data_IF_161185823594
#
_entry.id   IF_161185823594
#
_cell.length_a   1.000
_cell.length_b   1.000
_cell.length_c   1.000
_cell.angle_alpha   90.00
_cell.angle_beta   90.00
_cell.angle_gamma   90.00
#
_symmetry.space_group_name_H-M   'P 1'
#
loop_
_entity.id
_entity.type
_entity.pdbx_description
1 polymer ?
#
# COMPACT_ATOMS: atom_id res chain seq x y z
N UNK A 1 -3.48 -13.69 -32.21
CA UNK A 1 -3.28 -12.96 -30.76
C UNK A 1 -3.13 -11.58 -30.53
N UNK A 2 -3.50 -10.81 -29.84
CA UNK A 2 -3.38 -9.61 -29.24
C UNK A 2 -1.98 -9.49 -28.78
N UNK A 3 -1.16 -8.71 -29.08
CA UNK A 3 0.29 -8.34 -28.09
C UNK A 3 -0.11 -8.42 -26.52
N UNK A 4 0.39 -9.13 -25.85
CA UNK A 4 0.34 -8.75 -24.68
C UNK A 4 0.72 -7.56 -23.69
N UNK A 5 1.11 -6.82 -24.37
CA UNK A 5 1.30 -5.34 -24.14
C UNK A 5 0.15 -4.35 -24.53
N UNK A 6 -0.68 -5.25 -25.64
CA UNK A 6 -1.90 -4.46 -25.71
C UNK A 6 -3.11 -4.43 -25.10
N UNK A 7 -3.03 -6.20 -24.85
CA UNK A 7 -3.79 -6.28 -23.94
C UNK A 7 -3.93 -5.74 -22.40
N UNK A 8 -2.76 -5.68 -21.89
CA UNK A 8 -1.85 -5.16 -20.37
C UNK A 8 -2.73 -3.53 -20.54
N UNK A 9 -1.78 -3.04 -21.39
CA UNK A 9 -2.37 -1.23 -21.39
C UNK A 9 -4.07 -1.17 -21.55
N UNK A 10 -5.03 -2.19 -22.31
CA UNK A 10 -6.40 -1.69 -22.62
C UNK A 10 -6.85 -2.52 -20.77
N UNK A 11 -6.12 -3.26 -20.30
CA UNK A 11 -7.20 -3.85 -19.23
C UNK A 11 -6.26 -2.89 -17.82
N UNK A 12 -5.50 -1.94 -18.31
CA UNK A 12 -5.06 -0.41 -17.49
C UNK A 12 -5.91 0.34 -17.45
N UNK A 13 -6.53 0.79 -19.31
CA UNK A 13 -7.28 2.54 -19.22
C UNK A 13 -8.28 1.48 -18.93
N UNK A 14 -8.69 0.11 -18.84
CA UNK A 14 -10.36 0.02 -18.48
C UNK A 14 -10.35 0.48 -16.48
N UNK A 15 -9.51 0.07 -16.08
CA UNK A 15 -9.50 0.07 -14.55
C UNK A 15 -9.24 1.28 -14.23
N UNK A 16 -8.51 2.03 -15.14
CA UNK A 16 -8.11 3.69 -14.47
C UNK A 16 -8.11 4.75 -15.89
N UNK A 17 -9.36 4.85 -15.69
CA UNK A 17 -9.14 5.44 -17.25
C UNK A 17 -8.57 7.00 -17.66
N UNK A 18 -8.71 7.43 -18.85
CA UNK A 18 -8.10 8.99 -18.56
C UNK A 18 -9.04 10.04 -18.41
N UNK A 19 -8.34 11.28 -17.47
CA UNK A 19 -8.83 12.08 -16.98
C UNK A 19 -9.25 11.68 -15.30
N UNK A 20 -8.70 10.49 -14.79
CA UNK A 20 -9.10 10.31 -13.06
C UNK A 20 -10.14 10.40 -12.61
N UNK A 21 -10.33 9.97 -11.35
CA UNK A 21 -11.51 10.49 -10.41
C UNK A 21 -11.43 11.22 -10.24
N UNK A 22 -12.86 12.04 -10.00
CA UNK A 22 -12.74 13.24 -9.35
C UNK A 22 -12.05 13.19 -7.65
N UNK A 23 -11.44 14.94 -7.18
CA UNK A 23 -10.92 14.46 -5.85
C UNK A 23 -11.81 14.35 -4.96
N UNK A 24 -12.76 14.52 -4.84
CA UNK A 24 -14.41 14.41 -4.09
C UNK A 24 -14.61 12.63 -4.19
N UNK A 25 -14.32 11.66 -5.38
CA UNK A 25 -14.66 10.40 -5.49
C UNK A 25 -12.80 9.26 -4.37
N UNK A 26 -12.05 10.29 -4.50
CA UNK A 26 -11.04 9.27 -3.83
C UNK A 26 -11.32 9.55 -2.04
N UNK A 27 -10.30 8.42 -1.20
CA UNK A 27 -10.96 8.06 -0.05
C UNK A 27 -12.57 8.32 0.32
N UNK A 28 -12.89 7.94 -0.32
CA UNK A 28 -14.57 7.58 0.31
C UNK A 28 -15.03 6.37 0.91
N UNK A 29 -15.37 6.80 2.13
CA UNK A 29 -16.01 5.52 3.23
C UNK A 29 -17.07 5.74 3.66
N UNK A 30 -18.35 6.59 2.65
CA UNK A 30 -19.51 6.15 3.05
C UNK A 30 -20.19 5.01 3.45
N UNK A 31 -21.50 4.82 3.05
CA UNK A 31 -22.18 3.88 3.26
C UNK A 31 -21.90 2.98 1.77
N UNK A 32 -21.54 3.07 1.02
CA UNK A 32 -21.20 2.17 -0.39
C UNK A 32 -19.98 2.03 -0.06
N UNK A 33 -18.89 2.74 1.02
CA UNK A 33 -17.66 1.86 0.91
C UNK A 33 -17.68 0.34 1.02
N UNK A 34 -16.58 -0.73 0.54
CA UNK A 34 -16.58 -2.10 0.54
C UNK A 34 -16.70 -1.94 2.45
N UNK A 35 -17.22 -3.08 2.25
CA UNK A 35 -17.39 -3.75 3.80
C UNK A 35 -16.48 -4.46 4.59
N UNK A 36 -15.53 -4.62 3.62
CA UNK A 36 -14.21 -5.32 3.93
C UNK A 36 -13.34 -4.31 4.56
N UNK A 37 -13.60 -2.59 4.36
CA UNK A 37 -12.44 -1.54 4.61
C UNK A 37 -13.20 -0.97 5.58
N UNK A 38 -15.03 -1.02 6.49
CA UNK A 38 -15.33 -0.96 7.59
C UNK A 38 -14.91 -1.49 8.33
N UNK A 39 -14.91 -3.33 8.36
CA UNK A 39 -14.17 -3.93 8.94
C UNK A 39 -12.71 -3.92 9.41
N UNK A 40 -11.97 -3.44 8.22
CA UNK A 40 -10.64 -3.20 8.59
C UNK A 40 -10.17 -2.22 9.63
N UNK A 41 -10.84 -1.03 9.78
CA UNK A 41 -10.91 -0.12 10.69
C UNK A 41 -11.42 -0.06 11.50
N UNK A 42 -12.56 -0.75 11.83
CA UNK A 42 -13.04 -1.38 13.14
C UNK A 42 -12.14 -1.90 14.02
N UNK A 43 -11.67 -3.14 13.45
CA UNK A 43 -10.13 -3.50 13.73
C UNK A 43 -8.93 -3.01 14.26
N UNK A 44 -9.06 -2.61 13.23
CA UNK A 44 -7.46 -1.04 13.42
C UNK A 44 -7.85 -0.45 14.85
N UNK A 45 -8.94 0.69 14.82
CA UNK A 45 -9.28 1.07 15.73
C UNK A 45 -9.34 0.22 17.36
N UNK A 46 -10.30 -1.06 17.34
CA UNK A 46 -10.12 -1.49 18.65
C UNK A 46 -8.37 -2.04 19.21
N UNK A 47 -7.81 -2.69 18.71
CA UNK A 47 -6.75 -3.07 18.76
C UNK A 47 -5.59 -2.79 18.59
N UNK A 48 -5.52 -1.30 17.95
CA UNK A 48 -3.97 -0.15 18.10
C UNK A 48 -4.28 0.23 19.65
N UNK A 49 -3.85 -0.44 20.34
CA UNK A 49 -3.07 0.19 21.90
C UNK A 49 -1.73 0.41 21.92
N UNK A 50 -1.54 1.71 23.04
CA UNK A 50 -0.18 1.74 23.14
C UNK A 50 0.66 0.74 23.38
N UNK A 51 0.35 -0.19 24.33
CA UNK A 51 0.95 -1.90 24.41
C UNK A 51 1.12 -2.08 23.35
N UNK A 52 0.06 -2.52 22.41
CA UNK A 52 0.33 -3.50 21.50
C UNK A 52 1.14 -2.62 20.24
N UNK A 53 1.28 -1.37 20.29
CA UNK A 53 2.19 -0.59 19.33
C UNK A 53 4.34 -0.65 20.04
N UNK A 54 3.91 -1.01 21.03
CA UNK A 54 5.19 -0.69 21.72
C UNK A 54 5.82 -2.47 22.12
N UNK A 55 4.61 -3.47 21.89
CA UNK A 55 5.10 -4.65 21.15
C UNK A 55 5.63 -4.60 20.23
N UNK A 56 4.98 -4.42 19.43
CA UNK A 56 5.38 -4.20 17.65
C UNK A 56 6.78 -3.66 17.47
N UNK A 57 7.34 -2.55 18.24
CA UNK A 57 8.60 -2.17 17.96
C UNK A 57 9.19 -2.92 18.86
N UNK A 58 9.34 -3.59 19.47
CA UNK A 58 10.09 -4.62 20.34
C UNK A 58 10.41 -5.51 19.28
N UNK A 59 9.42 -6.14 18.64
CA UNK A 59 9.62 -7.03 17.84
C UNK A 59 10.05 -6.69 16.47
N UNK A 60 9.97 -5.73 15.89
CA UNK A 60 10.39 -5.77 14.76
C UNK A 60 11.33 -4.56 13.97
N UNK A 61 11.74 -3.46 15.69
CA UNK A 61 12.88 -2.65 15.19
C UNK A 61 14.63 -3.44 14.95
N UNK A 62 14.63 -4.70 15.69
CA UNK A 62 15.64 -5.30 15.75
C UNK A 62 15.91 -6.19 14.13
N UNK A 63 16.31 -5.95 12.92
CA UNK A 63 16.50 -6.60 11.81
C UNK A 63 16.52 -8.06 11.29
N UNK A 64 16.11 -8.92 12.29
CA UNK A 64 16.12 -10.16 12.48
C UNK A 64 15.33 -11.03 11.34
N UNK A 65 14.53 -10.90 10.48
CA UNK A 65 13.68 -11.58 9.58
C UNK A 65 14.47 -12.15 8.11
N UNK A 66 14.56 -11.52 7.69
CA UNK A 66 15.37 -11.49 6.53
C UNK A 66 16.03 -9.82 5.81
N UNK A 67 17.33 -10.67 4.95
CA UNK A 67 17.83 -9.79 4.39
C UNK A 67 17.23 -9.71 2.95
N UNK A 68 17.22 -8.65 1.93
CA UNK A 68 16.82 -8.65 0.89
C UNK A 68 17.25 -7.16 0.14
N UNK A 69 17.72 -7.17 -1.24
CA UNK A 69 17.67 -5.68 -1.70
C UNK A 69 16.13 -5.59 -1.99
N UNK A 70 16.27 -4.34 -2.57
CA UNK A 70 14.67 -3.14 -2.84
C UNK A 70 14.23 -4.16 -3.49
N UNK A 71 14.29 -4.61 -4.81
CA UNK A 71 13.77 -5.00 -5.93
C UNK A 71 13.51 -6.19 -5.42
N UNK A 72 14.00 -7.27 -5.05
CA UNK A 72 13.86 -8.46 -3.64
C UNK A 72 12.28 -8.08 -2.86
N UNK A 73 12.79 -7.27 -2.16
CA UNK A 73 12.02 -6.48 -1.26
C UNK A 73 10.56 -6.86 -2.25
N UNK A 74 10.40 -5.63 -3.35
CA UNK A 74 9.56 -5.23 -4.52
C UNK A 74 8.74 -6.74 -4.66
N UNK A 75 9.24 -7.74 -5.27
CA UNK A 75 8.82 -9.06 -5.37
C UNK A 75 8.25 -9.97 -4.71
N UNK A 76 8.65 -9.49 -3.59
CA UNK A 76 8.39 -9.93 -2.27
C UNK A 76 6.96 -9.44 -1.77
N UNK A 77 6.56 -8.93 -1.87
CA UNK A 77 5.84 -7.35 -1.56
C UNK A 77 4.65 -7.69 -2.47
N UNK A 78 4.67 -8.05 -3.93
CA UNK A 78 3.60 -8.23 -4.81
C UNK A 78 2.90 -9.37 -4.77
N UNK A 79 3.55 -10.44 -3.89
CA UNK A 79 2.39 -11.32 -3.36
C UNK A 79 1.38 -10.83 -1.99
N UNK A 80 1.38 -9.61 -1.93
CA UNK A 80 0.32 -9.18 -1.35
C UNK A 80 -0.86 -8.27 -1.79
N UNK A 81 -1.91 -8.80 -1.65
CA UNK A 81 -3.42 -7.78 -1.68
C UNK A 81 -3.36 -6.74 -0.61
N UNK A 82 -3.64 -6.00 -1.03
CA UNK A 82 -3.89 -4.75 -0.03
C UNK A 82 -5.36 -4.25 0.27
N UNK A 83 -5.92 -4.98 1.41
CA UNK A 83 -8.07 -4.96 1.57
C UNK A 83 -8.23 -3.68 2.37
N UNK A 84 -7.21 -2.74 2.28
CA UNK A 84 -7.44 -1.19 3.22
C UNK A 84 -7.89 -0.42 2.12
N UNK A 85 -7.17 -0.21 0.95
CA UNK A 85 -7.44 0.86 -0.03
C UNK A 85 -8.62 0.50 -0.68
N UNK A 86 -9.67 1.87 -0.67
CA UNK A 86 -10.43 1.70 -1.60
C UNK A 86 -10.73 1.93 -2.99
N UNK A 87 -9.36 2.34 -3.15
CA UNK A 87 -9.13 3.39 -4.23
C UNK A 87 -8.68 2.14 -5.61
N UNK A 88 -7.38 1.71 -4.97
CA UNK A 88 -6.68 0.69 -6.06
C UNK A 88 -6.61 -0.67 -6.29
N UNK A 89 -6.50 -1.07 -7.15
CA UNK A 89 -6.66 -2.78 -7.27
C UNK A 89 -4.97 -3.29 -7.96
N UNK A 90 -4.34 -2.25 -8.14
CA UNK A 90 -2.76 -2.37 -8.63
C UNK A 90 -1.82 -3.52 -7.94
N UNK A 91 -0.95 -4.11 -8.51
CA UNK A 91 -0.43 -5.06 -8.12
C UNK A 91 0.77 -3.78 -7.02
N UNK A 92 1.49 -4.33 -6.20
CA UNK A 92 2.14 -3.46 -5.23
C UNK A 92 3.56 -2.80 -6.12
N UNK A 93 3.98 -3.94 -6.67
CA UNK A 93 4.75 -2.56 -7.91
C UNK A 93 4.56 -1.83 -8.91
N UNK A 94 3.43 -2.29 -9.19
CA UNK A 94 2.87 -1.17 -10.26
C UNK A 94 2.42 0.31 -9.26
N UNK A 95 1.71 -0.06 -8.10
CA UNK A 95 2.19 0.96 -7.43
C UNK A 95 2.82 1.98 -6.72
N UNK A 96 4.23 1.18 -6.66
CA UNK A 96 5.55 1.74 -6.54
C UNK A 96 5.83 2.17 -7.20
N UNK A 97 6.22 1.92 -8.52
CA UNK A 97 6.26 2.64 -9.84
C UNK A 97 5.50 3.85 -10.48
N UNK A 98 4.56 3.59 -10.10
CA UNK A 98 3.51 4.68 -10.38
C UNK A 98 3.52 5.92 -9.97
N UNK A 99 3.86 5.61 -8.41
CA UNK A 99 4.39 6.73 -7.65
C UNK A 99 5.79 6.99 -7.92
N UNK A 100 6.58 6.47 -7.60
CA UNK A 100 8.33 6.54 -8.39
C UNK A 100 8.05 7.86 -9.62
N UNK A 101 7.27 7.13 -10.80
CA UNK A 101 7.32 7.82 -11.89
C UNK A 101 6.43 8.94 -12.25
N UNK A 102 5.33 9.57 -11.24
CA UNK A 102 4.90 10.92 -11.07
C UNK A 102 5.69 11.71 -10.06
N UNK A 103 6.67 10.78 -9.14
CA UNK A 103 7.71 12.28 -8.73
C UNK A 103 8.42 12.36 -9.57
N UNK A 104 9.20 11.57 -10.37
CA UNK A 104 10.11 11.66 -11.39
C UNK A 104 9.52 12.53 -12.52
N UNK A 105 8.13 12.36 -12.86
CA UNK A 105 7.70 13.71 -14.04
C UNK A 105 7.32 14.99 -13.58
N UNK A 106 6.67 14.67 -12.52
CA UNK A 106 7.01 16.28 -11.46
C UNK A 106 8.73 16.87 -11.30
N UNK A 107 9.71 16.48 -12.25
CA UNK A 107 11.29 17.12 -12.18
C UNK A 107 11.92 17.34 -10.87
N UNK A 108 11.40 16.29 -9.65
CA UNK A 108 11.53 16.28 -8.35
C UNK A 108 13.19 15.74 -8.47
N UNK A 109 14.07 15.53 -7.68
CA UNK A 109 15.19 15.42 -7.10
C UNK A 109 14.81 13.61 -6.72
N UNK A 110 16.39 12.99 -7.05
CA UNK A 110 16.16 11.08 -7.26
C UNK A 110 16.28 10.91 -5.98
N UNK A 111 16.25 11.82 -5.01
CA UNK A 111 15.62 11.05 -3.47
C UNK A 111 14.27 10.52 -3.19
N UNK A 112 14.03 11.54 -3.91
CA UNK A 112 12.85 11.62 -3.47
C UNK A 112 11.30 10.75 -4.77
N UNK A 113 12.24 10.84 -5.45
CA UNK A 113 11.85 9.41 -6.55
C UNK A 113 11.54 7.86 -5.95
N UNK A 114 13.26 7.58 -5.11
CA UNK A 114 13.41 7.00 -4.39
C UNK A 114 12.26 6.46 -3.46
N UNK A 115 11.80 7.70 -2.49
CA UNK A 115 11.22 7.58 -1.70
C UNK A 115 9.53 7.45 -2.02
N UNK A 116 9.30 7.62 -3.14
CA UNK A 116 8.34 7.23 -3.82
C UNK A 116 7.93 5.91 -3.89
N UNK A 117 9.30 5.04 -4.39
CA UNK A 117 9.46 3.69 -5.02
C UNK A 117 9.48 2.87 -3.38
N UNK A 118 10.10 2.71 -2.38
CA UNK A 118 10.36 2.38 -1.05
C UNK A 118 9.18 2.51 -0.08
N UNK A 119 8.42 3.42 -0.39
CA UNK A 119 7.43 3.68 0.37
C UNK A 119 6.75 2.86 1.75
N UNK A 120 6.17 2.18 0.51
CA UNK A 120 4.92 1.06 0.54
C UNK A 120 5.97 -0.29 1.38
N UNK A 121 7.05 -0.40 1.48
CA UNK A 121 7.70 -1.76 1.34
C UNK A 121 7.82 -2.22 2.91
N UNK A 122 7.39 -1.75 3.90
CA UNK A 122 6.91 -2.26 5.10
C UNK A 122 5.64 -2.82 5.07
N UNK A 123 4.81 -3.06 4.27
CA UNK A 123 3.66 -3.57 3.96
C UNK A 123 4.02 -5.50 4.22
N UNK A 124 5.35 -5.48 3.71
CA UNK A 124 6.03 -6.76 4.08
C UNK A 124 5.55 -7.53 5.33
N UNK A 125 5.48 -6.99 6.13
CA UNK A 125 5.38 -7.26 8.05
C UNK A 125 4.14 -8.29 7.41
N UNK A 126 2.90 -7.65 6.59
CA UNK A 126 1.57 -9.16 6.24
C UNK A 126 2.01 -10.18 5.95
N UNK A 127 2.87 -10.54 4.92
CA UNK A 127 3.63 -11.69 4.68
C UNK A 127 4.30 -12.11 5.50
N UNK A 128 4.53 -11.40 6.71
CA UNK A 128 5.34 -12.32 7.98
C UNK A 128 4.30 -12.52 9.00
N UNK A 129 3.12 -12.60 8.62
CA UNK A 129 2.04 -12.93 9.42
C UNK A 129 1.11 -12.22 9.86
N UNK A 130 1.69 -10.46 10.31
CA UNK A 130 0.88 -10.00 10.70
C UNK A 130 -0.37 -9.17 10.01
N UNK A 131 -1.79 -9.59 10.75
CA UNK A 131 -2.95 -9.05 10.23
C UNK A 131 -2.83 -7.91 9.41
N UNK A 132 -3.41 -7.17 8.40
CA UNK A 132 -3.38 -6.17 7.51
C UNK A 132 -3.62 -4.86 8.49
N UNK A 133 -4.61 -4.80 9.34
CA UNK A 133 -4.56 -3.75 10.54
C UNK A 133 -3.65 -3.33 11.00
N UNK A 134 -2.88 -4.20 11.58
CA UNK A 134 -1.83 -3.75 12.26
C UNK A 134 -0.27 -3.50 11.19
N UNK A 135 -0.89 -3.10 10.08
CA UNK A 135 0.15 -2.69 9.11
C UNK A 135 0.03 -1.97 8.24
N UNK A 136 -1.38 -1.96 7.47
CA UNK A 136 -1.93 -0.96 6.29
C UNK A 136 -2.62 -0.06 6.94
N UNK A 137 -3.08 0.85 6.18
CA UNK A 137 -4.29 1.92 6.50
C UNK A 137 -3.86 2.94 6.71
N UNK A 138 -5.05 4.29 7.46
CA UNK A 138 -4.19 5.51 8.32
C UNK A 138 -3.70 5.38 9.42
N UNK A 139 -2.68 6.22 10.08
CA UNK A 139 -2.49 6.10 11.41
C UNK A 139 -2.88 7.16 11.79
N UNK A 140 -2.72 7.23 13.65
CA UNK A 140 -3.32 8.05 14.70
C UNK A 140 -3.13 7.04 15.98
N UNK A 141 -2.32 9.12 16.82
CA UNK A 141 -1.62 8.76 17.55
C UNK A 141 -2.24 7.96 18.91
N UNK A 142 -1.92 6.89 19.53
CA UNK A 142 -2.18 6.18 20.80
C UNK A 142 -1.90 6.61 21.83
N UNK A 143 -2.70 6.14 23.45
CA UNK A 143 -1.99 6.58 24.40
C UNK A 143 -2.43 8.48 24.77
N UNK A 144 -3.18 8.58 24.29
CA UNK A 144 -3.63 9.88 24.36
C UNK A 144 -4.81 10.63 24.53
#
# INVERSE_FOLDING_TARGET
MPNPLDAWEESLLSRYPPGGKAKEAFRDYRAEARPSVKEFYRLNHRYQTLEFVLAKKREYLPPRRRRMGIWEAMEFLNTLVDDSDPDTELSQIEHLVQTAEAIRRDGRPRWFILTGLIHDLGKILCLFGEPQWAVVGDTFPVGC
#
